data_IF_043758667824
#
_entry.id   IF_043758667824
#
_cell.length_a   1.000
_cell.length_b   1.000
_cell.length_c   1.000
_cell.angle_alpha   90.00
_cell.angle_beta   90.00
_cell.angle_gamma   90.00
#
_symmetry.space_group_name_H-M   'P 1'
#
loop_
_entity.id
_entity.type
_entity.pdbx_description
1 polymer ?
#
# COMPACT_ATOMS: atom_id res chain seq x y z
N UNK A 1 -5.51 70.67 20.04
CA UNK A 1 -3.76 70.84 19.54
C UNK A 1 -3.13 69.85 20.45
N UNK A 2 -2.70 68.86 19.74
CA UNK A 2 -1.42 68.43 20.40
C UNK A 2 -1.14 66.57 19.95
N UNK A 3 -0.73 66.62 18.80
CA UNK A 3 -0.01 65.20 18.07
C UNK A 3 0.96 65.26 19.48
N UNK A 4 1.42 63.46 19.34
CA UNK A 4 2.45 63.41 19.83
C UNK A 4 2.39 61.48 19.47
N UNK A 5 3.15 61.30 18.19
CA UNK A 5 3.33 59.87 17.37
C UNK A 5 4.50 59.37 19.03
N UNK A 6 4.14 58.09 19.01
CA UNK A 6 5.43 57.26 19.46
C UNK A 6 4.96 55.59 19.30
N UNK A 7 6.21 55.37 17.80
CA UNK A 7 6.65 53.75 17.09
C UNK A 7 6.34 53.16 18.06
N UNK A 8 5.44 51.25 17.90
CA UNK A 8 5.88 50.00 18.21
C UNK A 8 5.34 49.77 16.90
N UNK A 9 6.13 49.24 15.86
CA UNK A 9 6.22 48.14 14.99
C UNK A 9 5.27 46.90 15.58
N UNK A 10 4.93 46.41 14.84
CA UNK A 10 4.35 44.37 14.90
C UNK A 10 5.40 44.28 14.34
N UNK A 11 6.13 43.15 15.08
CA UNK A 11 6.63 41.99 14.36
C UNK A 11 6.00 41.58 13.18
N UNK A 12 6.22 40.85 12.02
CA UNK A 12 5.40 40.13 11.21
C UNK A 12 6.03 38.64 11.50
N UNK A 13 5.05 38.59 12.34
CA UNK A 13 4.98 36.32 12.47
C UNK A 13 4.00 36.14 11.37
N UNK A 14 5.01 35.42 10.85
CA UNK A 14 4.61 34.69 9.42
C UNK A 14 3.67 32.95 9.72
N UNK A 15 2.75 33.21 10.06
CA UNK A 15 1.57 32.49 9.88
C UNK A 15 1.94 31.92 8.55
N UNK A 16 2.89 30.28 8.88
CA UNK A 16 2.50 29.76 7.52
C UNK A 16 1.31 28.74 7.92
N UNK A 17 -0.13 29.66 7.69
CA UNK A 17 -1.30 28.97 7.26
C UNK A 17 -1.01 28.47 5.90
N UNK A 18 -0.42 26.80 6.19
CA UNK A 18 -0.92 25.78 5.41
C UNK A 18 -1.97 25.87 4.90
N UNK A 19 -1.78 26.03 3.69
CA UNK A 19 -2.91 26.00 3.05
C UNK A 19 -3.95 24.81 2.68
N UNK A 20 -5.36 24.52 3.56
CA UNK A 20 -6.22 23.64 3.73
C UNK A 20 -6.55 23.59 2.25
N UNK A 21 -6.40 22.74 1.04
CA UNK A 21 -6.68 22.81 -0.18
C UNK A 21 -8.16 22.01 0.12
N UNK A 22 -9.00 22.67 0.50
CA UNK A 22 -10.29 21.89 0.72
C UNK A 22 -10.83 21.42 -0.80
N UNK A 23 -9.83 20.39 -1.30
CA UNK A 23 -11.02 19.94 -2.33
C UNK A 23 -12.82 19.38 -1.99
N UNK A 24 -13.12 20.19 -2.97
CA UNK A 24 -14.69 20.19 -3.06
C UNK A 24 -14.98 18.75 -2.82
N UNK A 25 -15.52 18.18 -1.41
CA UNK A 25 -16.00 16.80 -1.50
C UNK A 25 -16.94 16.16 -2.02
N UNK A 26 -16.79 15.55 -3.21
CA UNK A 26 -17.51 14.38 -3.62
C UNK A 26 -16.85 13.38 -2.50
N UNK A 27 -17.29 12.78 -2.08
CA UNK A 27 -17.16 11.62 -1.03
C UNK A 27 -17.20 10.89 -1.41
N UNK A 28 -15.50 10.65 -1.96
CA UNK A 28 -15.10 9.17 -3.02
C UNK A 28 -14.82 8.03 -1.53
N UNK A 29 -15.81 7.06 -2.56
CA UNK A 29 -16.14 6.06 -1.82
C UNK A 29 -14.52 4.96 -1.41
N UNK A 30 -13.71 5.88 -1.92
CA UNK A 30 -12.35 4.84 -1.55
C UNK A 30 -11.54 6.08 -0.64
N UNK A 31 -10.60 4.86 -0.11
CA UNK A 31 -9.62 5.42 1.13
C UNK A 31 -8.40 4.93 0.84
N UNK A 32 -7.33 5.01 0.96
CA UNK A 32 -5.86 4.22 1.09
C UNK A 32 -5.79 3.85 2.75
N UNK A 33 -5.63 2.84 3.23
CA UNK A 33 -5.80 2.15 4.38
C UNK A 33 -4.86 1.36 4.83
N UNK A 34 -4.31 0.99 5.69
CA UNK A 34 -3.73 -0.05 6.71
C UNK A 34 -5.17 -0.53 7.27
N UNK A 35 -4.71 -2.12 7.76
CA UNK A 35 -5.48 -2.91 8.55
C UNK A 35 -4.30 -3.45 9.68
N UNK A 36 -4.32 -3.00 10.49
CA UNK A 36 -3.45 -3.06 11.83
C UNK A 36 -4.43 -3.85 13.12
N UNK A 37 -3.30 -4.76 13.79
CA UNK A 37 -4.17 -5.58 14.87
C UNK A 37 -3.26 -4.73 16.09
N UNK A 38 -3.90 -4.59 17.17
CA UNK A 38 -3.37 -3.95 18.52
C UNK A 38 -2.39 -4.23 18.90
N UNK A 39 -1.58 -5.54 18.71
CA UNK A 39 -0.34 -5.86 19.16
C UNK A 39 0.85 -4.90 17.63
N UNK A 40 0.28 -4.36 16.69
CA UNK A 40 1.26 -3.44 16.23
C UNK A 40 2.05 -3.98 14.32
N UNK A 41 1.73 -5.32 14.26
CA UNK A 41 1.34 -5.79 13.00
C UNK A 41 0.39 -5.57 11.76
N UNK A 42 0.63 -5.25 10.89
CA UNK A 42 0.00 -4.97 9.69
C UNK A 42 -0.12 -6.08 9.05
N UNK A 43 -1.29 -6.18 8.45
CA UNK A 43 -1.82 -6.85 7.25
C UNK A 43 -1.32 -7.15 5.82
N UNK A 44 -0.10 -7.55 5.68
CA UNK A 44 0.78 -7.25 4.56
C UNK A 44 0.78 -8.39 3.47
N UNK A 45 0.78 -7.82 1.89
CA UNK A 45 0.77 -8.74 0.67
C UNK A 45 1.96 -9.08 0.44
N UNK A 46 2.73 -10.21 0.57
CA UNK A 46 3.89 -9.95 -0.44
C UNK A 46 3.71 -10.21 -1.87
N UNK A 47 4.10 -9.72 -2.85
CA UNK A 47 3.47 -9.13 -4.32
C UNK A 47 4.48 -10.59 -4.70
N UNK A 48 5.32 -11.24 -4.17
CA UNK A 48 6.12 -12.32 -5.55
C UNK A 48 5.77 -13.47 -4.96
N UNK A 49 5.22 -13.91 -3.84
CA UNK A 49 4.37 -15.04 -3.29
C UNK A 49 2.76 -15.04 -3.26
N UNK A 50 2.25 -14.04 -3.68
CA UNK A 50 0.61 -13.49 -3.61
C UNK A 50 0.17 -14.30 -2.28
N UNK A 51 1.11 -13.89 -1.05
CA UNK A 51 0.38 -14.35 0.05
C UNK A 51 0.26 -13.53 0.90
N UNK A 52 -0.89 -13.43 1.79
CA UNK A 52 -1.07 -12.69 2.91
C UNK A 52 -0.75 -12.97 4.55
N UNK A 53 -0.34 -12.46 5.29
CA UNK A 53 0.07 -12.38 6.25
C UNK A 53 0.49 -11.47 7.01
N UNK A 54 0.93 -11.72 8.40
CA UNK A 54 0.47 -10.38 9.59
C UNK A 54 2.54 -10.08 9.17
N UNK A 55 2.71 -8.75 8.77
CA UNK A 55 4.02 -8.50 8.85
C UNK A 55 4.29 -7.12 9.73
N UNK A 56 6.06 -7.06 10.38
CA UNK A 56 6.06 -5.76 10.67
C UNK A 56 6.15 -4.57 9.80
N UNK A 57 5.82 -3.25 10.36
CA UNK A 57 5.23 -1.89 9.97
C UNK A 57 6.76 -1.78 8.94
N UNK A 58 7.57 -2.41 9.18
CA UNK A 58 8.52 -2.01 8.62
C UNK A 58 9.98 -2.65 7.43
N UNK A 59 8.90 -3.60 7.10
CA UNK A 59 9.75 -4.43 6.27
C UNK A 59 9.33 -3.74 4.66
N UNK A 60 10.69 -3.70 4.24
CA UNK A 60 10.37 -2.93 2.97
C UNK A 60 10.06 -4.05 1.39
N UNK A 61 9.94 -4.90 1.74
CA UNK A 61 9.81 -5.85 1.02
C UNK A 61 7.71 -6.30 0.79
N UNK A 62 7.51 -5.86 1.95
CA UNK A 62 5.34 -5.60 2.19
C UNK A 62 4.85 -4.37 1.76
N UNK A 63 4.13 -4.80 0.76
CA UNK A 63 2.86 -3.68 0.69
C UNK A 63 1.71 -4.06 1.99
N UNK A 64 1.37 -3.08 2.19
CA UNK A 64 0.33 -3.14 3.63
C UNK A 64 -0.52 -2.41 3.50
N UNK A 65 -0.85 -1.09 2.36
CA UNK A 65 -1.21 -0.09 2.28
C UNK A 65 -2.79 -0.80 1.23
N UNK A 66 -3.96 -0.36 1.51
CA UNK A 66 -5.02 -1.10 0.62
C UNK A 66 -5.57 0.02 0.18
N UNK A 67 -5.89 -0.10 -1.36
CA UNK A 67 -7.05 1.11 -1.58
C UNK A 67 -8.60 0.35 -1.09
N UNK A 68 -9.37 0.75 -0.12
CA UNK A 68 -10.25 0.24 0.29
C UNK A 68 -11.65 1.03 -0.65
N UNK A 69 -12.69 0.43 -0.77
CA UNK A 69 -13.45 0.57 -1.74
C UNK A 69 -14.44 0.60 -1.69
N UNK A 70 -15.62 1.07 -0.62
CA UNK A 70 -16.79 1.35 -0.24
C UNK A 70 -18.17 1.39 -1.25
N UNK A 71 -19.04 0.32 -0.80
CA UNK A 71 -20.11 0.08 -1.70
C UNK A 71 -21.24 0.17 -0.68
N UNK A 72 -22.57 0.01 -1.24
CA UNK A 72 -23.88 -0.31 -0.81
C UNK A 72 -24.63 -1.28 -1.64
N UNK A 73 -25.20 -2.26 -1.12
CA UNK A 73 -26.11 -2.95 -1.62
C UNK A 73 -27.33 -2.59 -1.40
N UNK A 74 -28.91 -2.05 -2.11
CA UNK A 74 -30.05 -2.07 -1.24
C UNK A 74 -30.75 -3.31 -2.07
N UNK A 75 -31.60 -3.41 -0.63
CA UNK A 75 -32.30 -5.18 -0.89
C UNK A 75 -33.68 -4.70 -0.08
N UNK A 76 -34.62 -4.09 -1.17
CA UNK A 76 -36.06 -3.45 -0.84
C UNK A 76 -35.64 -2.60 -0.21
N UNK A 77 -36.37 -2.38 1.35
CA UNK A 77 -36.02 -1.64 2.60
C UNK A 77 -35.05 -1.56 2.87
N UNK A 78 -34.26 -2.58 3.00
CA UNK A 78 -32.90 -3.01 3.88
C UNK A 78 -31.95 -2.27 2.91
N UNK A 79 -30.42 -1.62 3.34
CA UNK A 79 -29.47 -1.20 2.79
C UNK A 79 -27.95 -2.01 3.33
N UNK A 80 -27.15 -2.62 2.81
CA UNK A 80 -26.08 -3.17 3.20
C UNK A 80 -25.06 -2.73 3.16
N UNK A 81 -24.16 -1.91 3.86
CA UNK A 81 -22.42 -1.76 3.85
C UNK A 81 -21.31 -2.59 3.61
N UNK A 82 -20.92 -2.77 2.47
CA UNK A 82 -19.44 -4.02 2.73
C UNK A 82 -18.55 -3.07 1.63
N UNK A 83 -17.02 -3.67 1.57
CA UNK A 83 -16.32 -2.75 1.35
C UNK A 83 -15.41 -4.27 0.28
N UNK A 84 -14.42 -3.58 -0.67
CA UNK A 84 -13.41 -4.14 -0.75
C UNK A 84 -11.52 -3.34 -0.53
N UNK A 85 -10.59 -4.79 -0.47
CA UNK A 85 -9.83 -4.39 -0.52
C UNK A 85 -8.41 -5.05 -1.73
N UNK A 86 -8.09 -3.54 -2.49
CA UNK A 86 -7.15 -4.26 -3.63
C UNK A 86 -6.05 -3.48 -2.93
N UNK A 87 -4.66 -3.93 -3.22
CA UNK A 87 -3.29 -3.56 -3.06
C UNK A 87 -3.30 -2.15 -3.53
N UNK A 88 -2.59 -1.07 -2.89
CA UNK A 88 -2.47 -0.03 -3.70
C UNK A 88 -1.41 -0.20 -4.69
N UNK A 89 -0.30 -0.32 -4.48
CA UNK A 89 0.69 -0.60 -5.20
C UNK A 89 0.50 -1.56 -6.54
N UNK A 90 -0.38 -2.76 -6.69
CA UNK A 90 -0.55 -3.22 -7.84
C UNK A 90 -2.71 -3.65 -7.87
N UNK A 91 -2.99 -3.10 -9.06
CA UNK A 91 -4.82 -2.68 -8.89
C UNK A 91 -5.41 -4.07 -9.52
N UNK A 92 -4.47 -4.90 -9.46
CA UNK A 92 -5.28 -6.46 -10.13
C UNK A 92 -5.29 -7.08 -8.60
N UNK A 93 -4.77 -6.92 -7.38
CA UNK A 93 -4.34 -7.56 -6.55
C UNK A 93 -5.85 -7.40 -5.87
N UNK A 94 -6.25 -8.38 -5.17
CA UNK A 94 -7.32 -8.31 -3.73
C UNK A 94 -7.21 -8.78 -2.58
N UNK A 95 -7.53 -8.86 -1.97
CA UNK A 95 -7.56 -9.81 -0.41
C UNK A 95 -8.73 -10.32 -1.12
N UNK A 96 -8.94 -11.69 -0.48
CA UNK A 96 -10.26 -12.59 -1.21
C UNK A 96 -10.11 -13.57 0.05
N UNK A 97 -11.12 -14.17 0.05
CA UNK A 97 -11.42 -15.75 0.86
C UNK A 97 -12.34 -16.52 0.31
N UNK A 98 -11.49 -17.44 -0.12
CA UNK A 98 -11.85 -18.50 -0.65
C UNK A 98 -13.15 -19.58 -0.25
N UNK A 99 -14.01 -20.46 -0.77
CA UNK A 99 -15.36 -20.88 -0.32
C UNK A 99 -15.18 -21.87 0.78
N UNK A 100 -13.68 -22.50 0.90
CA UNK A 100 -13.21 -23.06 2.03
C UNK A 100 -12.91 -22.44 3.27
N UNK A 101 -13.45 -20.96 3.27
CA UNK A 101 -12.63 -19.87 4.25
C UNK A 101 -11.47 -19.56 4.70
N UNK A 102 -10.57 -20.16 3.71
CA UNK A 102 -9.05 -19.57 3.47
C UNK A 102 -8.96 -17.96 2.95
N UNK A 103 -7.82 -17.33 3.19
CA UNK A 103 -7.61 -15.80 3.03
C UNK A 103 -7.22 -15.94 2.32
N UNK A 104 -7.30 -15.58 0.98
CA UNK A 104 -6.32 -15.18 -0.30
C UNK A 104 -6.22 -14.19 -0.69
N UNK A 105 -5.07 -14.68 -1.97
CA UNK A 105 -4.82 -12.94 -2.74
C UNK A 105 -5.88 -13.76 -4.21
N UNK A 106 -7.02 -12.61 -5.00
CA UNK A 106 -6.99 -12.49 -5.95
C UNK A 106 -6.39 -11.52 -6.80
N UNK A 107 -6.30 -12.07 -7.91
CA UNK A 107 -5.98 -11.49 -9.41
C UNK A 107 -6.87 -11.21 -9.95
N UNK A 108 -7.86 -9.92 -10.40
CA UNK A 108 -8.77 -9.62 -11.10
C UNK A 108 -8.44 -7.97 -11.93
N UNK A 109 -8.82 -7.82 -12.81
CA UNK A 109 -8.91 -6.53 -13.59
C UNK A 109 -10.00 -6.05 -13.22
N UNK A 110 -11.35 -6.95 -13.32
CA UNK A 110 -12.56 -6.51 -12.98
C UNK A 110 -12.19 -6.15 -11.36
N UNK A 111 -13.62 -4.36 -11.26
CA UNK A 111 -13.49 -4.00 -9.94
C UNK A 111 -14.76 -5.34 -9.36
N UNK A 112 -14.82 -5.78 -8.09
CA UNK A 112 -16.12 -6.09 -7.41
C UNK A 112 -17.26 -5.38 -8.00
N UNK A 113 -18.45 -6.21 -8.28
CA UNK A 113 -20.18 -5.52 -8.44
C UNK A 113 -20.78 -5.32 -7.53
N UNK A 114 -20.92 -3.89 -7.45
CA UNK A 114 -21.64 -3.62 -6.12
C UNK A 114 -23.14 -4.40 -5.56
N UNK A 115 -23.95 -4.77 -7.01
CA UNK A 115 -25.24 -5.31 -7.28
C UNK A 115 -24.63 -6.82 -6.58
N UNK A 116 -23.75 -7.58 -6.96
CA UNK A 116 -23.12 -8.91 -7.04
C UNK A 116 -22.21 -9.32 -6.08
N UNK A 117 -22.40 -8.96 -4.65
CA UNK A 117 -20.98 -8.97 -3.77
C UNK A 117 -20.29 -10.55 -4.35
N UNK A 118 -18.84 -10.61 -4.09
CA UNK A 118 -18.09 -11.82 -4.59
C UNK A 118 -17.09 -12.39 -3.31
N UNK A 119 -16.03 -13.08 -3.41
CA UNK A 119 -15.22 -13.46 -2.66
C UNK A 119 -13.98 -12.64 -1.69
N UNK A 120 -14.07 -11.45 -2.90
CA UNK A 120 -13.87 -10.01 -2.19
C UNK A 120 -14.30 -8.94 -1.87
N UNK A 121 -15.18 -9.38 -1.31
CA UNK A 121 -16.38 -8.28 -0.56
C UNK A 121 -16.18 -8.60 1.02
N UNK A 122 -16.09 -7.73 1.90
CA UNK A 122 -16.12 -7.58 3.29
C UNK A 122 -17.06 -6.57 4.11
N UNK A 123 -17.71 -7.23 5.12
CA UNK A 123 -18.31 -6.20 6.28
C UNK A 123 -17.52 -6.10 7.18
N UNK A 124 -17.54 -4.40 7.63
CA UNK A 124 -16.90 -4.03 8.64
C UNK A 124 -17.71 -4.05 9.35
N UNK A 125 -18.08 -4.43 11.26
CA UNK A 125 -18.76 -3.86 12.10
C UNK A 125 -17.58 -3.41 13.06
N UNK A 126 -17.84 -1.88 13.11
CA UNK A 126 -17.51 -1.18 14.27
C UNK A 126 -17.57 -1.47 15.61
N UNK A 127 -16.61 -1.30 17.11
CA UNK A 127 -16.55 -2.09 18.03
C UNK A 127 -16.71 -0.24 18.49
N UNK A 128 -17.07 -0.43 19.66
CA UNK A 128 -16.73 1.17 20.53
C UNK A 128 -15.35 1.85 20.68
N UNK A 129 -14.31 0.94 21.25
CA UNK A 129 -13.07 1.68 20.91
C UNK A 129 -11.95 1.74 19.38
N UNK A 130 -13.32 1.85 18.13
CA UNK A 130 -12.60 1.84 17.21
C UNK A 130 -12.02 1.32 16.27
N UNK A 131 -12.13 -0.32 16.82
CA UNK A 131 -11.79 -1.48 16.78
C UNK A 131 -12.43 -2.08 15.62
N UNK A 132 -12.60 -2.46 14.36
CA UNK A 132 -13.38 -3.61 13.60
C UNK A 132 -13.22 -5.26 13.79
N UNK A 133 -14.11 -5.37 13.45
CA UNK A 133 -14.17 -6.97 12.88
C UNK A 133 -14.57 -6.59 11.27
N UNK A 134 -13.52 -7.67 10.99
CA UNK A 134 -13.74 -7.89 9.43
C UNK A 134 -14.48 -9.36 8.71
N UNK A 135 -15.77 -9.30 8.62
CA UNK A 135 -16.43 -10.35 8.14
C UNK A 135 -15.93 -10.54 6.43
N UNK A 136 -16.10 -11.89 5.73
CA UNK A 136 -16.23 -11.80 4.67
C UNK A 136 -17.69 -12.22 4.20
N UNK A 137 -18.19 -11.44 3.30
CA UNK A 137 -19.72 -11.35 2.74
C UNK A 137 -20.56 -12.64 2.58
N UNK A 138 -19.85 -13.34 2.20
CA UNK A 138 -20.51 -14.58 2.25
C UNK A 138 -20.49 -15.53 3.49
N UNK A 139 -19.56 -15.17 4.39
CA UNK A 139 -19.51 -15.82 5.38
C UNK A 139 -20.08 -15.38 6.41
N UNK A 140 -21.12 -15.24 6.81
CA UNK A 140 -21.33 -14.67 7.98
C UNK A 140 -21.43 -15.58 9.30
N UNK A 141 -20.82 -15.08 10.39
CA UNK A 141 -20.23 -15.36 11.48
C UNK A 141 -19.00 -15.73 11.90
N UNK A 142 -18.29 -15.53 10.15
CA UNK A 142 -16.92 -16.19 10.40
C UNK A 142 -16.21 -14.58 10.21
N UNK A 143 -14.85 -13.95 10.60
CA UNK A 143 -14.17 -13.05 10.59
C UNK A 143 -13.22 -13.24 10.37
N UNK A 144 -11.86 -12.39 10.57
CA UNK A 144 -10.83 -12.59 10.03
C UNK A 144 -10.47 -12.62 11.15
N UNK A 145 -9.23 -13.40 11.41
CA UNK A 145 -8.81 -13.63 12.70
C UNK A 145 -7.41 -13.85 13.09
N UNK A 146 -6.70 -13.17 13.57
CA UNK A 146 -5.22 -13.44 14.08
C UNK A 146 -5.11 -14.05 15.29
N UNK A 147 -3.84 -15.23 15.46
CA UNK A 147 -3.30 -15.83 16.84
C UNK A 147 -1.66 -15.65 16.21
N UNK A 148 -0.96 -15.58 17.44
CA UNK A 148 0.35 -15.54 16.94
C UNK A 148 1.38 -15.33 15.64
N UNK A 149 0.94 -14.58 15.61
CA UNK A 149 1.44 -13.82 13.72
C UNK A 149 0.51 -14.48 12.69
N UNK A 150 -0.40 -15.39 13.13
CA UNK A 150 -0.97 -16.42 11.91
C UNK A 150 -2.62 -16.12 11.73
N UNK A 151 -2.61 -15.08 10.50
CA UNK A 151 -4.11 -14.90 9.78
C UNK A 151 -5.01 -15.82 9.23
N UNK A 152 -6.07 -15.84 9.79
CA UNK A 152 -7.04 -16.64 9.08
C UNK A 152 -8.10 -16.08 9.21
N UNK A 153 -9.24 -16.87 8.25
CA UNK A 153 -11.15 -16.84 8.93
C UNK A 153 -11.69 -17.95 9.72
N UNK A 154 -12.13 -17.33 11.11
CA UNK A 154 -12.35 -18.47 11.96
C UNK A 154 -13.85 -17.37 12.33
N UNK A 155 -14.74 -18.48 13.10
CA UNK A 155 -15.76 -18.51 13.91
C UNK A 155 -15.49 -18.03 15.17
N UNK A 156 -15.68 -17.22 15.41
CA UNK A 156 -15.44 -16.30 16.91
C UNK A 156 -16.54 -16.98 17.55
N UNK A 157 -15.40 -17.97 18.24
CA UNK A 157 -15.80 -18.88 20.28
C UNK A 157 -15.00 -17.87 21.01
N UNK A 158 -15.78 -16.86 21.16
CA UNK A 158 -15.34 -15.87 22.45
C UNK A 158 -15.18 -16.22 23.58
N UNK A 159 -13.78 -17.28 23.89
CA UNK A 159 -14.02 -17.94 24.74
C UNK A 159 -12.32 -18.31 25.11
N UNK A 160 -11.20 -17.88 24.44
CA UNK A 160 -10.15 -18.13 25.08
C UNK A 160 -9.00 -16.41 25.52
N UNK A 161 -9.62 -15.52 24.65
CA UNK A 161 -8.95 -14.13 24.66
C UNK A 161 -10.29 -13.08 25.05
N UNK A 162 -9.85 -12.09 25.10
CA UNK A 162 -10.64 -10.72 25.52
C UNK A 162 -10.90 -10.35 23.87
N UNK A 163 -11.95 -9.87 23.81
CA UNK A 163 -11.88 -9.53 22.48
C UNK A 163 -11.06 -8.74 21.90
N UNK A 164 -10.77 -7.77 22.70
CA UNK A 164 -9.76 -6.69 22.10
C UNK A 164 -8.84 -7.34 21.28
N UNK A 165 -8.04 -8.37 21.37
CA UNK A 165 -6.98 -9.03 21.16
C UNK A 165 -6.82 -9.36 19.71
N UNK A 166 -8.59 -9.77 18.92
CA UNK A 166 -8.99 -10.50 18.00
C UNK A 166 -9.55 -9.00 17.05
N UNK A 167 -9.12 -7.86 17.87
CA UNK A 167 -9.59 -6.83 16.36
C UNK A 167 -8.76 -6.17 15.72
N UNK A 168 -9.48 -5.99 14.36
CA UNK A 168 -8.46 -4.88 13.24
C UNK A 168 -8.64 -3.40 13.81
N UNK A 169 -8.02 -2.59 13.24
CA UNK A 169 -8.22 -0.99 13.26
C UNK A 169 -7.50 -0.87 11.62
N UNK A 170 -8.13 -0.13 11.42
CA UNK A 170 -8.85 0.31 9.45
C UNK A 170 -7.91 1.86 9.59
N UNK A 171 -6.87 2.01 9.53
CA UNK A 171 -6.27 3.64 9.78
C UNK A 171 -6.38 3.99 7.79
N UNK A 172 -6.17 5.39 7.59
CA UNK A 172 -6.61 6.07 6.69
C UNK A 172 -5.12 6.92 6.80
N UNK A 173 -4.71 6.47 5.15
CA UNK A 173 -3.29 6.56 5.03
C UNK A 173 -3.09 7.97 3.79
N UNK A 174 -2.42 8.89 4.04
CA UNK A 174 -2.22 9.65 2.81
C UNK A 174 -1.35 9.43 1.90
N UNK A 175 -1.59 8.48 0.77
CA UNK A 175 -0.82 8.25 0.22
C UNK A 175 -1.14 8.50 -1.48
N UNK A 176 0.01 8.99 -2.49
CA UNK A 176 -0.75 9.67 -3.44
C UNK A 176 -0.89 8.51 -4.16
N UNK A 177 -2.43 8.13 -5.16
CA UNK A 177 -2.02 7.28 -6.20
C UNK A 177 -1.28 7.10 -7.21
N UNK A 178 -0.64 5.39 -7.86
CA UNK A 178 0.37 5.31 -8.33
C UNK A 178 0.00 5.61 -9.86
N UNK A 179 -1.07 6.43 -10.31
CA UNK A 179 -1.25 7.01 -11.82
C UNK A 179 -1.45 8.41 -11.34
N UNK A 180 -1.19 8.93 -10.13
CA UNK A 180 -1.09 10.41 -10.17
C UNK A 180 0.19 10.80 -10.77
N UNK A 181 0.88 10.46 -11.86
CA UNK A 181 2.02 11.42 -11.95
C UNK A 181 1.87 12.64 -12.11
N UNK A 182 1.72 13.39 -10.79
CA UNK A 182 1.96 14.84 -11.14
C UNK A 182 3.30 14.96 -12.00
N UNK A 183 3.21 15.82 -12.74
CA UNK A 183 4.12 16.39 -14.01
C UNK A 183 4.86 17.60 -13.29
N UNK A 184 6.12 17.59 -12.52
CA UNK A 184 6.47 19.14 -12.16
C UNK A 184 5.92 20.26 -13.03
N UNK A 185 5.08 20.93 -12.36
CA UNK A 185 4.77 22.16 -12.83
C UNK A 185 6.06 22.85 -13.05
N UNK A 186 6.21 23.17 -13.81
CA UNK A 186 7.23 24.65 -14.57
C UNK A 186 8.20 24.43 -13.35
N UNK A 187 9.19 24.47 -13.95
CA UNK A 187 10.89 24.78 -13.93
C UNK A 187 10.90 25.34 -14.91
N UNK A 188 11.09 27.46 -14.74
CA UNK A 188 11.48 27.68 -15.82
C UNK A 188 12.65 27.89 -16.58
N UNK A 189 12.47 26.99 -17.74
CA UNK A 189 13.18 26.69 -18.50
C UNK A 189 13.87 28.50 -18.44
N UNK A 190 15.01 27.73 -18.35
CA UNK A 190 16.59 29.19 -18.69
C UNK A 190 16.44 28.76 -20.36
N UNK A 191 16.21 29.79 -21.21
CA UNK A 191 16.51 29.85 -22.50
C UNK A 191 18.14 29.64 -22.09
N UNK A 192 18.83 29.32 -22.83
CA UNK A 192 20.39 29.61 -22.94
C UNK A 192 20.55 30.45 -24.41
N UNK A 193 20.67 31.51 -24.19
CA UNK A 193 21.26 32.12 -24.97
C UNK A 193 22.25 31.63 -26.39
N UNK A 194 21.90 31.90 -27.65
CA UNK A 194 23.12 31.09 -28.46
C UNK A 194 24.45 31.72 -28.63
N UNK A 195 25.57 31.32 -27.93
CA UNK A 195 26.73 31.71 -28.07
C UNK A 195 27.48 30.96 -29.43
N UNK A 196 27.88 31.96 -30.71
CA UNK A 196 28.69 31.65 -31.87
C UNK A 196 29.63 30.69 -31.71
N UNK A 197 29.11 29.55 -33.04
CA UNK A 197 30.09 29.18 -33.75
C UNK A 197 31.61 29.65 -34.10
N UNK A 198 32.61 29.20 -33.55
CA UNK A 198 34.06 29.52 -34.32
C UNK A 198 34.70 28.82 -34.53
N UNK A 199 35.51 28.37 -35.82
CA UNK A 199 35.76 27.44 -36.24
C UNK A 199 36.90 27.16 -36.08
N UNK A 200 37.55 25.86 -35.74
CA UNK A 200 38.77 24.74 -36.05
C UNK A 200 40.19 25.14 -35.97
N UNK A 201 41.28 24.18 -36.10
CA UNK A 201 41.22 23.06 -35.76
C UNK A 201 42.53 22.47 -35.25
N UNK A 202 42.60 21.33 -34.07
CA UNK A 202 44.30 20.84 -34.29
C UNK A 202 43.37 19.38 -33.39
N UNK A 203 43.47 18.47 -34.29
CA UNK A 203 43.33 16.71 -33.22
C UNK A 203 45.34 16.10 -33.65
N UNK A 204 45.36 15.15 -33.23
CA UNK A 204 44.85 14.54 -31.76
C UNK A 204 45.99 13.87 -31.23
N UNK A 205 45.90 13.23 -29.94
CA UNK A 205 46.50 12.40 -29.09
C UNK A 205 45.67 10.91 -28.11
N UNK A 206 45.71 9.79 -29.01
CA UNK A 206 45.18 8.34 -27.84
C UNK A 206 46.11 8.27 -27.15
N UNK A 207 45.39 8.53 -25.98
CA UNK A 207 46.24 7.70 -24.49
C UNK A 207 45.19 7.46 -23.27
N UNK A 208 44.41 6.28 -23.68
CA UNK A 208 43.40 5.71 -22.51
C UNK A 208 43.74 4.10 -22.49
N UNK A 209 44.03 3.31 -21.57
CA UNK A 209 43.67 1.89 -21.29
C UNK A 209 45.35 1.46 -21.27
N UNK A 210 45.80 1.50 -20.53
CA UNK A 210 46.71 0.36 -19.89
C UNK A 210 45.71 -0.89 -19.04
N UNK A 211 44.50 -1.68 -19.37
CA UNK A 211 44.22 -2.53 -18.71
C UNK A 211 44.64 -4.13 -19.16
N UNK A 212 44.87 -4.52 -17.15
CA UNK A 212 44.68 -6.39 -17.38
C UNK A 212 45.28 -7.44 -17.41
N UNK A 213 45.78 -7.21 -16.73
CA UNK A 213 46.85 -8.72 -16.73
C UNK A 213 46.26 -9.52 -16.59
N UNK A 214 46.99 -11.15 -16.88
CA UNK A 214 47.34 -12.47 -17.20
C UNK A 214 46.15 -13.37 -16.91
N UNK A 215 45.28 -13.66 -17.78
CA UNK A 215 44.87 -15.32 -17.62
C UNK A 215 45.49 -16.17 -17.00
N UNK A 216 45.04 -16.76 -15.88
CA UNK A 216 45.15 -18.04 -15.41
C UNK A 216 43.75 -18.95 -15.29
N UNK A 217 43.97 -20.17 -16.30
CA UNK A 217 43.16 -21.40 -16.04
C UNK A 217 43.12 -21.72 -14.84
N UNK A 218 41.89 -22.44 -14.70
CA UNK A 218 41.42 -23.50 -13.92
C UNK A 218 40.44 -24.34 -14.32
N UNK A 219 40.60 -25.77 -14.85
CA UNK A 219 39.96 -26.36 -14.85
C UNK A 219 38.94 -27.24 -14.20
N UNK A 220 37.83 -27.48 -14.60
CA UNK A 220 36.72 -28.73 -14.02
C UNK A 220 36.55 -28.84 -12.95
N UNK A 221 35.59 -29.47 -12.26
CA UNK A 221 34.24 -30.79 -12.25
C UNK A 221 33.63 -30.08 -11.16
N UNK A 222 32.06 -29.85 -11.98
CA UNK A 222 30.91 -30.14 -10.80
C UNK A 222 30.56 -31.53 -11.46
N UNK A 223 30.72 -32.67 -9.71
CA UNK A 223 30.05 -33.45 -10.12
C UNK A 223 28.83 -33.74 -9.38
N UNK A 224 27.35 -33.51 -9.98
CA UNK A 224 26.05 -33.99 -9.99
C UNK A 224 26.20 -35.81 -9.15
N UNK A 225 25.69 -35.64 -7.97
CA UNK A 225 25.27 -37.20 -7.74
C UNK A 225 24.47 -36.93 -6.67
N UNK A 226 22.63 -36.71 -6.72
CA UNK A 226 21.73 -36.82 -5.67
C UNK A 226 20.70 -38.11 -6.76
N UNK A 227 21.17 -39.50 -6.45
CA UNK A 227 19.94 -40.24 -6.45
C UNK A 227 19.99 -41.86 -5.65
N UNK A 228 19.50 -42.37 -5.65
CA UNK A 228 18.76 -43.46 -5.26
C UNK A 228 18.24 -43.90 -4.05
N UNK A 229 16.78 -43.49 -3.56
CA UNK A 229 16.30 -44.58 -2.36
C UNK A 229 15.56 -45.35 -3.29
N UNK A 230 15.22 -46.69 -3.26
CA UNK A 230 14.52 -47.76 -3.50
C UNK A 230 14.26 -48.55 -2.14
N UNK A 231 13.22 -48.84 -2.23
CA UNK A 231 12.59 -49.87 -1.08
C UNK A 231 13.09 -51.00 -1.42
N UNK A 232 13.69 -51.87 -0.88
CA UNK A 232 12.69 -53.52 0.21
C UNK A 232 13.19 -53.60 1.48
#
# INVERSE_FOLDING_TARGET
>A
TKKTDSNKSPARSSYSESVRRRSSAQKDNCSNVTVETKDGYVVSLCEELDRIYLGDVEDPNNSNIFRQTKHTLQDGETSQEFCSFRLHSQKDLYLSVTPDRQLAVQRSDTVPDPQLPDDRCFVLHPVSNGSVFIQPYHHKGFYLHHLDKALSVRKLEINWRPPEEYFFSVGIVDVPDPDVFVAPEDAPVQKSTPFIEESSPVKPSLFWGCFGGKSKKLSSKIKKTIKQNSRV
#
